data_IF_666581229911
#
_entry.id   IF_666581229911
#
_cell.length_a   1.000
_cell.length_b   1.000
_cell.length_c   1.000
_cell.angle_alpha   90.00
_cell.angle_beta   90.00
_cell.angle_gamma   90.00
#
_symmetry.space_group_name_H-M   'P 1'
#
loop_
_entity.id
_entity.type
_entity.pdbx_description
1 polymer ?
#
# COMPACT_ATOMS: atom_id res chain seq x y z
N UNK A 1 -5.94 18.97 -23.18
CA UNK A 1 -4.59 20.14 -23.41
C UNK A 1 -4.51 20.74 -22.08
N UNK A 2 -5.85 21.57 -21.80
CA UNK A 2 -6.27 22.51 -20.74
C UNK A 2 -5.71 22.12 -19.98
N UNK A 3 -6.27 20.37 -19.40
CA UNK A 3 -6.12 19.83 -18.24
C UNK A 3 -4.68 19.62 -17.80
N UNK A 4 -3.82 19.20 -18.89
CA UNK A 4 -2.48 19.03 -18.33
C UNK A 4 -1.71 20.38 -18.16
N UNK A 5 -1.69 21.25 -18.80
CA UNK A 5 -1.33 22.50 -18.58
C UNK A 5 -1.40 22.87 -17.12
N UNK A 6 -2.48 23.09 -16.59
CA UNK A 6 -2.74 23.15 -15.23
C UNK A 6 -2.58 22.25 -14.20
N UNK A 7 -2.38 21.07 -14.20
CA UNK A 7 -1.34 19.90 -14.07
C UNK A 7 -0.34 20.70 -14.13
N UNK A 8 1.00 21.19 -15.37
CA UNK A 8 2.05 20.92 -15.05
C UNK A 8 2.33 22.57 -14.27
N UNK A 9 1.09 23.84 -14.72
CA UNK A 9 1.25 24.94 -13.75
C UNK A 9 1.40 24.03 -12.28
N UNK A 10 0.61 23.79 -11.83
CA UNK A 10 0.08 22.80 -10.42
C UNK A 10 1.60 22.03 -9.42
N UNK A 11 2.25 21.74 -10.29
CA UNK A 11 3.47 21.22 -10.10
C UNK A 11 4.38 21.77 -9.99
N UNK A 12 4.69 22.96 -10.60
CA UNK A 12 5.62 23.54 -10.50
C UNK A 12 5.27 24.90 -9.73
N UNK A 13 4.41 24.94 -9.35
CA UNK A 13 3.87 26.25 -7.83
C UNK A 13 4.13 25.47 -6.27
N UNK A 14 3.47 23.91 -6.55
CA UNK A 14 3.77 23.22 -4.96
C UNK A 14 4.35 22.33 -5.00
N UNK A 15 5.30 22.38 -4.02
CA UNK A 15 6.08 21.12 -3.65
C UNK A 15 5.68 19.79 -3.98
N UNK A 16 6.03 18.82 -4.43
CA UNK A 16 5.74 17.25 -4.95
C UNK A 16 4.84 16.12 -3.89
N UNK A 17 6.18 16.63 -2.48
CA UNK A 17 5.39 15.63 -1.14
C UNK A 17 3.87 16.49 -0.79
N UNK A 18 3.77 17.93 -0.95
CA UNK A 18 2.70 17.97 -0.34
C UNK A 18 1.51 18.00 -1.59
N UNK A 19 1.73 17.86 -2.53
CA UNK A 19 0.98 17.43 -3.60
C UNK A 19 0.35 15.74 -3.19
N UNK A 20 1.24 15.38 -2.65
CA UNK A 20 1.29 14.11 -3.02
C UNK A 20 0.12 13.55 -1.65
N UNK A 21 0.57 14.07 -0.04
CA UNK A 21 -0.52 14.02 0.55
C UNK A 21 -1.66 14.55 0.24
N UNK A 22 -1.98 15.41 0.00
CA UNK A 22 -3.34 16.30 -0.74
C UNK A 22 -3.65 15.41 -1.56
N UNK A 23 -2.92 14.91 -2.55
CA UNK A 23 -3.61 13.75 -3.47
C UNK A 23 -4.28 12.30 -2.88
N UNK A 24 -3.10 11.92 -2.30
CA UNK A 24 -3.37 10.90 -0.76
C UNK A 24 -5.15 10.79 -0.09
N UNK A 25 -5.29 11.99 0.13
CA UNK A 25 -6.44 12.73 0.98
C UNK A 25 -7.58 12.75 -0.41
N UNK A 26 -7.32 13.33 -1.55
CA UNK A 26 -8.38 13.36 -2.52
C UNK A 26 -8.70 11.80 -2.95
N UNK A 27 -7.76 11.08 -2.59
CA UNK A 27 -8.69 9.80 -2.64
C UNK A 27 -9.16 8.71 -1.78
N UNK A 28 -8.89 9.16 -0.56
CA UNK A 28 -9.52 8.80 0.85
C UNK A 28 -10.90 10.00 1.05
N UNK A 29 -10.68 10.09 2.60
CA UNK A 29 -12.40 11.27 3.22
C UNK A 29 -11.63 12.60 2.75
N UNK A 30 -10.89 13.31 1.99
CA UNK A 30 -10.94 14.80 1.28
C UNK A 30 -11.93 14.80 0.09
N UNK A 31 -12.13 16.22 0.13
CA UNK A 31 -12.95 16.52 -1.05
C UNK A 31 -13.34 17.85 -0.81
N UNK A 32 -14.17 18.51 -2.08
CA UNK A 32 -13.89 19.93 -1.93
C UNK A 32 -15.41 20.12 -2.08
N UNK A 33 -15.77 21.27 -1.08
CA UNK A 33 -17.50 21.34 -1.45
C UNK A 33 -17.44 22.78 -2.41
N UNK A 34 -18.11 23.27 -2.86
CA UNK A 34 -18.55 24.21 -3.63
C UNK A 34 -20.31 24.63 -3.34
N UNK A 35 -20.40 25.77 -3.18
CA UNK A 35 -21.91 26.24 -3.27
C UNK A 35 -22.13 27.38 -4.24
N UNK A 36 -23.01 27.28 -5.17
CA UNK A 36 -23.27 28.31 -6.29
C UNK A 36 -22.65 29.77 -6.03
N UNK A 37 -21.75 29.86 -6.90
CA UNK A 37 -21.12 31.32 -6.80
C UNK A 37 -20.65 31.53 -5.94
N UNK A 38 -19.68 30.34 -5.30
CA UNK A 38 -18.76 30.64 -4.02
C UNK A 38 -17.37 30.20 -4.57
N UNK A 39 -16.27 30.13 -3.58
CA UNK A 39 -15.42 29.45 -4.07
C UNK A 39 -14.97 28.11 -3.81
N UNK A 40 -14.58 27.20 -4.07
CA UNK A 40 -14.16 25.82 -3.71
C UNK A 40 -13.80 25.48 -1.95
N UNK A 41 -13.62 24.95 -1.28
CA UNK A 41 -13.51 24.58 0.25
C UNK A 41 -13.16 23.08 0.34
N UNK A 42 -11.62 22.94 0.59
CA UNK A 42 -11.36 21.55 1.03
C UNK A 42 -12.19 21.19 2.61
N UNK A 43 -11.85 20.05 2.45
CA UNK A 43 -12.21 19.65 3.95
C UNK A 43 -12.34 17.89 3.99
N UNK A 44 -11.80 17.49 5.02
CA UNK A 44 -12.46 16.00 5.34
C UNK A 44 -12.79 16.22 6.53
N UNK A 45 -13.10 14.20 6.84
CA UNK A 45 -13.94 14.10 8.25
C UNK A 45 -13.41 13.16 9.04
N UNK A 46 -12.45 13.15 10.04
CA UNK A 46 -12.04 11.40 10.53
C UNK A 46 -13.34 11.60 11.91
N UNK A 47 -13.76 9.87 12.00
CA UNK A 47 -13.92 9.23 13.43
C UNK A 47 -13.19 9.85 14.46
N UNK A 48 -14.06 9.74 15.46
CA UNK A 48 -13.26 10.17 17.18
C UNK A 48 -12.30 9.28 17.41
N UNK A 49 -11.85 8.24 17.16
CA UNK A 49 -11.35 7.50 17.78
C UNK A 49 -9.86 7.58 16.74
N UNK A 50 -9.80 8.64 15.33
CA UNK A 50 -9.22 8.72 14.42
C UNK A 50 -8.45 10.15 14.89
N UNK A 51 -8.93 10.96 15.45
CA UNK A 51 -8.54 12.41 16.13
C UNK A 51 -6.94 12.91 15.90
N UNK A 52 -5.83 12.00 16.28
CA UNK A 52 -4.38 12.13 16.40
C UNK A 52 -4.50 12.12 14.71
N UNK A 53 -4.76 10.97 13.89
CA UNK A 53 -4.80 11.56 12.49
C UNK A 53 -5.09 12.65 12.02
N UNK A 54 -6.25 13.23 12.47
CA UNK A 54 -7.04 14.53 11.69
C UNK A 54 -5.91 15.54 12.20
N UNK A 55 -5.36 15.55 13.55
CA UNK A 55 -4.65 16.52 14.17
C UNK A 55 -3.63 16.66 13.28
N UNK A 56 -2.26 15.57 12.63
CA UNK A 56 -1.73 15.03 11.68
C UNK A 56 -1.85 16.10 10.70
N UNK A 57 -2.76 15.57 9.69
CA UNK A 57 -3.10 15.70 8.75
C UNK A 57 -3.19 17.64 8.33
N UNK A 58 -3.82 17.82 9.75
CA UNK A 58 -4.08 19.29 9.88
C UNK A 58 -2.35 20.36 9.78
N UNK A 59 -1.68 19.75 10.36
CA UNK A 59 -0.67 20.34 10.65
C UNK A 59 0.70 19.75 9.31
N UNK A 60 0.13 19.06 8.54
CA UNK A 60 1.03 18.94 7.65
C UNK A 60 0.10 19.94 6.23
N UNK A 61 -0.91 20.01 6.38
CA UNK A 61 -1.29 20.38 5.08
C UNK A 61 -1.80 22.32 5.61
N UNK A 62 -1.95 22.62 6.66
CA UNK A 62 -1.71 24.02 6.86
C UNK A 62 -0.50 25.20 6.44
N UNK A 63 0.77 24.34 6.22
CA UNK A 63 1.45 24.94 5.68
C UNK A 63 1.62 25.39 3.98
N UNK A 64 0.16 24.46 3.22
CA UNK A 64 0.24 24.91 1.76
C UNK A 64 -1.26 25.28 1.44
N UNK A 65 -1.99 24.97 2.05
CA UNK A 65 -3.31 25.59 2.29
C UNK A 65 -4.03 26.38 3.81
N UNK A 66 -4.90 27.39 3.93
CA UNK A 66 -5.25 28.17 5.35
C UNK A 66 -6.48 26.98 5.67
N UNK A 67 -5.60 26.57 6.75
CA UNK A 67 -7.03 25.38 7.10
C UNK A 67 -7.29 25.90 8.74
N UNK A 68 -8.57 25.74 9.04
CA UNK A 68 -9.14 25.13 10.90
C UNK A 68 -8.44 24.44 10.82
N UNK A 69 -8.45 24.31 12.23
CA UNK A 69 -8.35 23.14 13.23
C UNK A 69 -9.57 22.38 13.37
N UNK A 70 -9.06 21.10 13.56
CA UNK A 70 -10.28 20.36 13.58
C UNK A 70 -11.03 20.80 14.69
N UNK A 71 -12.48 20.65 14.19
CA UNK A 71 -13.99 20.76 14.78
C UNK A 71 -14.62 19.84 15.31
N UNK A 72 -14.60 19.18 16.76
CA UNK A 72 -15.60 18.07 17.06
C UNK A 72 -16.52 18.35 16.91
N UNK A 73 -17.23 17.65 16.31
CA UNK A 73 -18.81 17.00 15.62
C UNK A 73 -19.39 16.18 15.81
N UNK A 74 -20.77 16.32 16.67
CA UNK A 74 -21.67 15.09 17.10
C UNK A 74 -23.12 15.35 16.25
N UNK A 75 -23.42 13.99 15.07
CA UNK A 75 -24.28 14.15 14.05
C UNK A 75 -25.27 13.02 14.35
N UNK A 76 -26.68 13.22 14.25
CA UNK A 76 -27.48 12.06 14.34
C UNK A 76 -27.35 11.27 13.90
N UNK A 77 -27.98 9.90 14.12
CA UNK A 77 -27.22 8.99 12.91
C UNK A 77 -28.43 7.84 13.14
N UNK A 78 -29.58 7.99 12.62
CA UNK A 78 -30.53 6.47 12.99
C UNK A 78 -29.79 5.03 12.69
N UNK A 79 -29.20 5.58 11.96
CA UNK A 79 -28.24 3.86 11.74
C UNK A 79 -27.57 3.53 12.20
N UNK A 80 -27.03 3.80 13.54
CA UNK A 80 -26.07 3.32 14.57
C UNK A 80 -26.93 3.61 15.72
N UNK A 81 -26.88 2.12 16.55
CA UNK A 81 -27.48 1.79 17.76
C UNK A 81 -27.09 2.88 18.76
N UNK A 82 -26.29 3.66 18.97
CA UNK A 82 -26.17 4.94 19.67
C UNK A 82 -27.06 6.15 19.62
N UNK A 83 -27.20 6.28 18.05
CA UNK A 83 -28.42 7.53 17.70
C UNK A 83 -27.73 8.49 17.45
N UNK A 84 -26.32 8.20 17.17
CA UNK A 84 -25.47 9.14 16.66
C UNK A 84 -23.85 8.77 16.36
N UNK A 85 -23.19 9.45 15.52
CA UNK A 85 -22.11 9.49 14.82
C UNK A 85 -20.92 10.59 16.15
N UNK A 86 -19.84 10.67 15.97
CA UNK A 86 -18.97 11.24 16.49
C UNK A 86 -17.65 11.64 15.86
N UNK A 87 -17.08 12.60 15.65
CA UNK A 87 -16.11 13.26 14.08
C UNK A 87 -15.44 14.43 14.35
N UNK A 88 -14.17 14.46 13.98
CA UNK A 88 -13.50 15.78 13.67
C UNK A 88 -13.51 16.61 12.61
N UNK A 89 -13.86 17.18 12.09
CA UNK A 89 -14.14 18.19 11.10
C UNK A 89 -13.32 18.98 10.67
N UNK A 90 -12.85 18.75 9.38
CA UNK A 90 -11.51 20.03 9.01
C UNK A 90 -12.14 20.95 7.88
N UNK A 91 -12.03 22.02 7.69
CA UNK A 91 -12.27 22.54 6.52
C UNK A 91 -11.40 24.07 6.07
N UNK A 92 -10.81 24.39 4.57
CA UNK A 92 -10.35 25.43 4.78
C UNK A 92 -11.17 26.25 4.05
N UNK A 93 -9.96 27.61 4.33
CA UNK A 93 -10.15 28.89 3.59
C UNK A 93 -10.21 28.96 2.10
N UNK A 94 -10.92 29.92 1.57
CA UNK A 94 -10.79 29.27 0.08
C UNK A 94 -9.32 29.88 -0.48
N UNK A 95 -9.13 29.31 -1.33
CA UNK A 95 -7.38 29.74 -1.68
C UNK A 95 -7.07 29.26 -3.14
N UNK A 96 -6.09 29.66 -3.83
CA UNK A 96 -5.78 29.36 -5.34
C UNK A 96 -6.01 27.79 -5.44
N UNK A 97 -5.12 26.77 -4.77
CA UNK A 97 -4.74 25.37 -4.98
C UNK A 97 -6.37 24.85 -4.61
N UNK A 98 -7.29 25.39 -4.06
CA UNK A 98 -8.80 24.76 -4.09
C UNK A 98 -9.09 24.86 -5.26
N UNK A 99 -9.15 25.94 -5.77
CA UNK A 99 -9.28 26.27 -7.39
C UNK A 99 -9.14 24.94 -8.47
N UNK A 100 -7.63 25.23 -8.18
CA UNK A 100 -6.88 23.73 -9.18
C UNK A 100 -7.77 22.90 -9.08
N UNK A 101 -7.47 22.31 -7.50
CA UNK A 101 -7.77 20.81 -7.17
C UNK A 101 -9.59 20.64 -7.93
N UNK A 102 -10.37 21.72 -7.59
CA UNK A 102 -11.91 21.68 -8.47
C UNK A 102 -11.66 21.40 -9.47
N UNK A 103 -10.98 22.04 -10.39
CA UNK A 103 -10.75 22.16 -11.78
C UNK A 103 -10.74 20.31 -12.55
N UNK A 104 -9.75 19.88 -11.64
CA UNK A 104 -8.93 18.70 -12.31
C UNK A 104 -9.18 17.35 -11.26
N UNK A 105 -10.32 17.97 -10.36
CA UNK A 105 -10.53 16.62 -9.53
C UNK A 105 -12.80 16.59 -10.03
N UNK A 106 -12.90 17.31 -10.58
CA UNK A 106 -14.43 17.36 -10.35
C UNK A 106 -14.50 17.89 -11.79
N UNK A 107 -15.76 17.32 -12.59
CA UNK A 107 -16.63 16.90 -13.43
C UNK A 107 -18.00 17.18 -13.12
N UNK A 108 -18.92 18.10 -13.55
CA UNK A 108 -20.22 18.06 -13.36
C UNK A 108 -20.36 17.91 -11.58
N UNK A 109 -19.76 18.24 -10.67
CA UNK A 109 -20.08 17.70 -9.92
C UNK A 109 -19.51 17.01 -9.02
N UNK A 110 -19.31 16.00 -9.44
CA UNK A 110 -18.98 14.37 -9.18
C UNK A 110 -17.15 14.53 -9.43
N UNK A 111 -16.80 13.65 -8.19
CA UNK A 111 -15.46 13.60 -8.04
C UNK A 111 -14.84 12.77 -9.35
N UNK A 112 -13.62 12.73 -9.88
CA UNK A 112 -13.46 12.24 -11.10
C UNK A 112 -11.58 11.86 -10.73
N UNK A 113 -10.44 10.63 -10.60
CA UNK A 113 -9.46 11.11 -10.99
C UNK A 113 -8.78 11.67 -11.54
N UNK A 114 -7.87 12.52 -11.49
CA UNK A 114 -7.38 13.22 -12.49
C UNK A 114 -5.63 12.67 -12.80
N UNK A 115 -5.78 11.56 -13.55
CA UNK A 115 -4.64 10.31 -13.83
C UNK A 115 -3.52 11.32 -14.16
N UNK A 116 -3.46 12.33 -14.85
CA UNK A 116 -2.27 13.05 -15.42
C UNK A 116 -1.94 13.71 -14.02
N UNK A 117 -2.06 14.27 -13.64
CA UNK A 117 -1.69 15.18 -11.74
C UNK A 117 -0.90 13.42 -11.08
N UNK A 118 -2.12 12.60 -10.81
CA UNK A 118 -1.81 11.01 -10.41
C UNK A 118 -0.58 10.37 -10.76
N UNK A 119 -0.33 10.43 -11.83
CA UNK A 119 0.72 9.87 -12.37
C UNK A 119 2.04 10.23 -11.80
N UNK A 120 2.09 11.80 -10.82
CA UNK A 120 3.09 11.89 -10.62
C UNK A 120 2.89 12.12 -9.15
N UNK A 121 1.73 12.02 -8.42
CA UNK A 121 1.26 12.38 -7.09
C UNK A 121 1.78 10.94 -6.46
N UNK A 122 1.53 10.03 -6.93
CA UNK A 122 1.03 8.43 -6.49
C UNK A 122 2.39 7.93 -6.02
N UNK A 123 2.99 8.55 -5.18
CA UNK A 123 4.23 8.32 -4.12
C UNK A 123 3.62 7.37 -3.21
N UNK A 124 5.06 6.73 -2.23
CA UNK A 124 4.78 5.70 -1.19
C UNK A 124 3.61 6.67 -0.78
N UNK A 125 3.90 8.49 -0.07
CA UNK A 125 3.49 8.79 1.05
C UNK A 125 2.05 8.59 0.75
N UNK A 126 1.65 8.83 -0.74
CA UNK A 126 0.17 8.89 -1.13
C UNK A 126 -0.51 8.17 -0.37
N UNK A 127 0.18 6.88 -1.25
CA UNK A 127 -0.40 5.61 -1.20
C UNK A 127 -0.87 5.24 0.61
N UNK A 128 0.15 5.75 0.66
CA UNK A 128 -0.05 5.92 3.01
C UNK A 128 -1.29 6.33 3.33
N UNK A 129 -1.46 7.59 2.80
CA UNK A 129 -2.08 9.00 2.89
C UNK A 129 -3.41 8.19 2.75
N UNK A 130 -3.74 7.61 1.68
CA UNK A 130 -5.03 7.17 0.97
C UNK A 130 -5.62 5.86 2.04
N UNK A 131 -4.11 4.91 2.09
CA UNK A 131 -4.87 3.69 2.94
C UNK A 131 -4.83 3.94 4.62
N UNK A 132 -4.11 5.26 4.72
CA UNK A 132 -4.88 5.31 6.17
C UNK A 132 -6.45 5.95 6.05
N UNK A 133 -7.14 6.66 5.31
CA UNK A 133 -8.13 6.67 5.36
C UNK A 133 -9.26 5.65 5.06
N UNK A 134 -8.95 5.49 3.61
CA UNK A 134 -10.27 4.29 3.05
C UNK A 134 -9.46 3.08 2.63
N UNK A 135 -8.04 2.57 3.68
CA UNK A 135 -7.64 1.69 3.50
C UNK A 135 -7.99 0.42 4.71
N UNK A 136 -7.43 -0.74 4.56
CA UNK A 136 -8.11 -2.16 5.61
C UNK A 136 -7.09 -3.56 5.05
N UNK A 137 -6.47 -3.70 6.39
CA UNK A 137 -5.61 -4.69 6.58
C UNK A 137 -6.58 -5.66 7.30
N UNK A 138 -6.66 -7.06 5.86
CA UNK A 138 -8.26 -7.95 6.74
C UNK A 138 -6.79 -8.97 7.29
N UNK A 139 -7.06 -9.30 8.79
CA UNK A 139 -6.16 -10.16 9.75
C UNK A 139 -7.08 -11.54 10.07
N UNK A 140 -6.83 -12.84 9.70
CA UNK A 140 -7.62 -13.99 9.97
C UNK A 140 -6.67 -15.22 10.75
N UNK A 141 -6.64 -14.96 12.10
CA UNK A 141 -5.71 -16.27 12.72
C UNK A 141 -3.98 -16.16 12.93
N UNK A 142 -3.87 -14.66 13.13
CA UNK A 142 -2.49 -13.96 13.13
C UNK A 142 -2.15 -13.88 11.41
N UNK A 143 -2.70 -14.26 10.05
CA UNK A 143 -2.55 -14.20 8.78
C UNK A 143 -2.64 -13.10 8.08
N UNK A 144 -1.97 -12.91 7.36
CA UNK A 144 -2.63 -11.58 6.56
C UNK A 144 -3.26 -12.19 5.77
N UNK A 145 -4.61 -11.70 4.95
CA UNK A 145 -5.51 -12.41 4.03
C UNK A 145 -6.00 -11.08 2.82
N UNK A 146 -5.50 -10.17 3.07
CA UNK A 146 -5.99 -9.12 2.12
C UNK A 146 -5.65 -7.83 2.52
N UNK A 147 -5.22 -6.86 1.81
CA UNK A 147 -5.42 -4.84 1.79
C UNK A 147 -6.96 -4.92 0.66
N UNK A 148 -7.55 -4.18 1.42
CA UNK A 148 -8.81 -3.57 0.41
C UNK A 148 -8.43 -1.98 0.84
N UNK A 149 -8.08 -1.49 -0.11
CA UNK A 149 -9.02 0.21 -0.76
C UNK A 149 -10.32 0.30 -1.19
N UNK A 150 -11.23 0.79 -0.49
CA UNK A 150 -12.68 1.33 -0.31
C UNK A 150 -12.45 2.52 -1.68
N UNK A 151 -13.23 2.19 -2.85
CA UNK A 151 -12.91 3.23 -3.73
C UNK A 151 -14.13 2.67 -4.67
N UNK A 152 -14.85 1.81 -3.86
CA UNK A 152 -17.03 1.58 -4.77
C UNK A 152 -17.25 3.12 -5.11
N UNK A 153 -16.06 4.30 -4.73
CA UNK A 153 -17.26 5.31 -4.98
C UNK A 153 -16.31 6.31 -6.62
N UNK A 154 -15.63 5.55 -6.94
CA UNK A 154 -15.33 5.80 -8.46
C UNK A 154 -15.89 4.84 -9.19
N UNK A 155 -15.69 5.53 -10.61
CA UNK A 155 -16.30 4.31 -11.45
C UNK A 155 -15.28 3.06 -11.91
N UNK A 156 -15.69 1.94 -12.57
CA UNK A 156 -14.49 0.72 -12.76
C UNK A 156 -13.96 0.57 -13.95
N UNK A 157 -13.93 2.05 -14.63
CA UNK A 157 -13.28 2.71 -15.56
C UNK A 157 -11.86 3.10 -14.34
N UNK A 158 -12.27 3.72 -14.06
CA UNK A 158 -11.58 4.97 -13.20
C UNK A 158 -10.55 3.89 -12.26
N UNK A 159 -10.93 2.82 -11.46
CA UNK A 159 -10.16 1.96 -10.69
C UNK A 159 -9.75 0.73 -11.13
N UNK A 160 -10.79 0.32 -13.05
CA UNK A 160 -9.27 -0.07 -14.18
C UNK A 160 -7.76 0.56 -13.98
N UNK A 161 -8.37 1.58 -14.59
CA UNK A 161 -7.25 2.91 -14.80
C UNK A 161 -6.01 2.49 -13.71
N UNK A 162 -6.65 3.02 -12.38
CA UNK A 162 -5.79 3.13 -11.23
C UNK A 162 -5.31 2.01 -10.39
N UNK A 163 -5.98 0.35 -10.89
CA UNK A 163 -5.00 -0.92 -10.44
C UNK A 163 -3.55 -0.84 -12.14
N UNK A 164 -3.84 0.08 -12.92
CA UNK A 164 -3.05 0.01 -14.72
C UNK A 164 -1.70 0.58 -13.77
N UNK A 165 -2.41 1.70 -13.46
CA UNK A 165 -1.30 2.73 -12.70
C UNK A 165 -0.25 2.03 -11.29
N UNK A 166 -1.04 1.69 -10.83
CA UNK A 166 -0.15 0.95 -9.57
C UNK A 166 0.80 0.07 -10.16
N UNK A 167 0.12 -0.53 -10.67
CA UNK A 167 0.73 -2.03 -11.51
C UNK A 167 2.08 -1.47 -12.19
N UNK A 168 1.93 -0.65 -13.10
CA UNK A 168 2.97 0.05 -13.57
C UNK A 168 4.26 0.96 -12.50
N UNK A 169 3.82 1.49 -11.97
CA UNK A 169 4.95 2.30 -10.83
C UNK A 169 5.39 1.28 -9.57
N UNK A 170 4.75 0.27 -9.22
CA UNK A 170 4.82 -0.47 -8.30
C UNK A 170 5.04 -1.99 -8.48
N UNK A 171 4.61 -2.45 -9.44
CA UNK A 171 4.65 -3.61 -9.80
C UNK A 171 3.15 -4.67 -9.05
N UNK A 172 2.37 -3.69 -8.22
CA UNK A 172 1.11 -4.58 -7.11
C UNK A 172 -0.07 -4.65 -8.48
N UNK A 173 -0.50 -6.15 -8.12
CA UNK A 173 -1.53 -6.23 -8.68
C UNK A 173 -2.74 -6.63 -7.89
N UNK A 174 -3.38 -5.01 -7.81
CA UNK A 174 -4.98 -5.19 -7.52
C UNK A 174 -5.73 -5.93 -8.22
N UNK A 175 -7.04 -6.45 -7.48
CA UNK A 175 -8.45 -6.45 -8.12
C UNK A 175 -9.59 -5.76 -7.92
N UNK A 176 -10.40 -6.00 -8.59
CA UNK A 176 -12.10 -5.89 -8.59
C UNK A 176 -12.62 -6.52 -7.75
N UNK A 177 -13.13 -6.43 -6.47
CA UNK A 177 -14.51 -6.93 -5.71
C UNK A 177 -15.85 -7.00 -6.41
N UNK A 178 -16.64 -7.34 -5.76
CA UNK A 178 -18.28 -7.23 -6.07
C UNK A 178 -18.46 -5.92 -5.86
N UNK A 179 -17.91 -5.36 -5.00
CA UNK A 179 -18.50 -3.38 -4.57
C UNK A 179 -17.34 -2.75 -5.40
N UNK A 180 -16.94 -2.84 -6.03
CA UNK A 180 -15.99 -2.05 -7.24
C UNK A 180 -14.76 -1.90 -6.32
N UNK A 181 -14.20 -2.58 -5.63
CA UNK A 181 -13.16 -1.93 -4.54
C UNK A 181 -11.81 -2.96 -4.60
N UNK A 182 -10.19 -1.96 -4.71
CA UNK A 182 -9.68 -2.66 -4.91
C UNK A 182 -8.97 -3.55 -3.98
N UNK A 183 -8.55 -4.85 -4.37
CA UNK A 183 -8.22 -5.77 -3.46
C UNK A 183 -6.56 -6.52 -4.07
N UNK A 184 -5.74 -6.36 -2.87
CA UNK A 184 -4.71 -7.14 -2.74
C UNK A 184 -4.58 -8.70 -1.79
N UNK A 185 -4.61 -9.72 -2.76
CA UNK A 185 -4.56 -10.98 -2.09
C UNK A 185 -3.02 -11.54 -1.74
N UNK A 186 -2.53 -11.15 -2.50
CA UNK A 186 -1.37 -12.35 -3.09
C UNK A 186 0.20 -11.69 -1.41
N UNK A 187 0.08 -12.60 -0.94
CA UNK A 187 1.48 -12.75 0.30
C UNK A 187 2.42 -11.66 0.05
N UNK A 188 3.04 -11.78 -1.36
CA UNK A 188 4.77 -10.76 -1.43
C UNK A 188 3.99 -9.89 -1.56
N UNK A 189 2.92 -9.79 -2.11
CA UNK A 189 2.62 -8.18 -2.48
C UNK A 189 1.99 -7.27 -1.92
N UNK A 190 0.98 -8.10 -0.53
CA UNK A 190 0.15 -7.96 0.36
C UNK A 190 1.69 -7.00 1.72
N UNK A 191 3.20 -8.10 1.80
CA UNK A 191 4.04 -7.07 2.26
C UNK A 191 4.81 -6.17 1.99
N UNK A 192 5.08 -6.44 0.29
CA UNK A 192 5.84 -5.43 -0.40
C UNK A 192 4.57 -4.01 -0.14
N UNK A 193 3.54 -3.72 -0.14
CA UNK A 193 2.73 -2.93 0.08
C UNK A 193 2.71 -2.24 1.93
N UNK A 194 2.88 -3.06 2.58
CA UNK A 194 2.76 -2.64 3.48
C UNK A 194 4.44 -2.55 4.30
N UNK A 195 4.88 -2.55 3.47
CA UNK A 195 6.76 -2.07 3.98
C UNK A 195 6.78 -0.62 3.10
N UNK A 196 5.91 -0.79 2.15
CA UNK A 196 6.51 0.52 0.83
C UNK A 196 5.88 1.92 1.81
N UNK A 197 4.24 1.70 2.22
CA UNK A 197 3.95 2.79 2.89
C UNK A 197 4.59 2.86 4.94
N UNK A 198 4.95 2.14 5.28
CA UNK A 198 5.36 1.80 6.72
C UNK A 198 5.81 3.03 7.52
N UNK A 199 6.77 3.66 6.59
CA UNK A 199 7.12 4.89 6.87
C UNK A 199 6.45 6.54 7.13
N UNK A 200 5.63 6.17 6.12
CA UNK A 200 4.32 6.99 6.05
C UNK A 200 2.98 6.95 7.10
N UNK A 201 3.04 5.66 7.65
CA UNK A 201 1.63 5.51 8.68
C UNK A 201 2.05 6.20 9.95
N UNK A 202 0.86 7.40 10.00
CA UNK A 202 0.94 7.55 11.28
C UNK A 202 0.80 6.73 13.00
N UNK A 203 1.44 6.89 13.88
CA UNK A 203 1.71 6.35 14.90
C UNK A 203 -0.34 5.84 15.10
N UNK A 204 -0.96 6.46 15.08
CA UNK A 204 -2.29 6.62 15.62
C UNK A 204 -3.53 5.82 14.75
N UNK A 205 -2.43 5.09 13.76
CA UNK A 205 -2.86 4.53 12.47
C UNK A 205 -2.16 2.78 12.44
N UNK A 206 -1.56 2.49 13.10
CA UNK A 206 -0.63 1.58 13.36
C UNK A 206 -2.06 0.38 13.57
N UNK A 207 -2.72 0.57 14.01
CA UNK A 207 -3.93 -0.78 13.80
C UNK A 207 -4.10 -0.99 11.98
N UNK A 208 -4.06 -0.38 11.10
CA UNK A 208 -3.63 -0.68 9.68
C UNK A 208 -2.56 -1.29 9.04
N UNK A 209 -1.35 -1.22 10.15
CA UNK A 209 -0.30 -2.10 9.69
C UNK A 209 0.28 -2.74 10.71
N UNK A 210 0.28 -4.28 10.13
CA UNK A 210 0.63 -5.24 10.80
C UNK A 210 1.81 -6.13 9.76
N UNK A 211 2.76 -6.51 10.45
CA UNK A 211 3.26 -7.67 9.95
C UNK A 211 4.06 -8.52 11.00
N UNK A 212 3.04 -10.04 10.64
CA UNK A 212 3.44 -10.94 11.91
C UNK A 212 5.37 -11.38 11.65
N UNK A 213 5.73 -10.95 12.82
CA UNK A 213 6.79 -11.81 14.03
C UNK A 213 7.22 -12.93 12.96
N UNK A 214 8.24 -13.28 13.45
CA UNK A 214 9.15 -14.48 12.49
C UNK A 214 8.59 -15.60 13.43
N UNK A 215 8.25 -17.05 13.34
CA UNK A 215 7.98 -18.03 13.52
C UNK A 215 9.34 -19.03 14.46
N UNK A 216 9.40 -18.92 15.28
CA UNK A 216 10.71 -19.96 16.16
C UNK A 216 10.31 -21.36 16.28
N UNK A 217 10.96 -22.09 15.36
CA UNK A 217 11.36 -23.42 15.68
C UNK A 217 12.42 -23.84 16.17
N UNK A 218 12.31 -25.29 17.07
CA UNK A 218 13.65 -26.22 17.66
C UNK A 218 13.73 -26.94 17.19
N UNK A 219 13.49 -27.57 16.71
CA UNK A 219 13.83 -28.78 15.95
C UNK A 219 13.62 -29.14 14.47
N UNK A 220 14.65 -29.83 13.90
CA UNK A 220 14.99 -30.04 12.55
C UNK A 220 13.75 -30.93 11.80
N UNK A 221 13.47 -30.45 10.52
CA UNK A 221 12.30 -30.92 10.12
C UNK A 221 12.50 -30.83 8.87
N UNK A 222 11.67 -32.36 8.13
CA UNK A 222 11.80 -32.77 6.61
C UNK A 222 10.93 -32.27 6.13
N UNK A 223 10.93 -31.78 4.49
CA UNK A 223 9.92 -30.80 3.86
C UNK A 223 10.44 -31.27 2.41
N UNK A 224 9.57 -30.57 1.57
CA UNK A 224 9.61 -30.98 -0.16
C UNK A 224 9.93 -29.18 -0.07
N UNK A 225 10.76 -29.33 -1.17
CA UNK A 225 11.31 -27.85 -1.52
C UNK A 225 11.28 -27.89 -3.25
N UNK A 226 9.89 -27.16 -3.64
CA UNK A 226 10.05 -27.22 -5.30
C UNK A 226 11.31 -26.29 -6.18
N UNK A 227 11.64 -26.60 -6.56
CA UNK A 227 12.65 -25.89 -7.56
C UNK A 227 12.44 -25.88 -8.80
N UNK A 228 12.96 -24.80 -9.52
CA UNK A 228 12.46 -24.84 -11.50
C UNK A 228 13.81 -26.34 -12.06
N UNK A 229 13.07 -27.27 -12.74
CA UNK A 229 13.64 -28.07 -13.43
C UNK A 229 14.90 -27.71 -13.99
N UNK A 230 15.01 -26.61 -14.61
CA UNK A 230 16.28 -25.77 -15.26
C UNK A 230 17.47 -25.25 -14.35
N UNK A 231 17.13 -26.05 -12.91
CA UNK A 231 18.34 -25.77 -11.93
C UNK A 231 19.31 -27.17 -11.80
N UNK A 232 18.64 -28.18 -12.53
CA UNK A 232 19.93 -29.42 -13.19
C UNK A 232 20.60 -29.72 -11.58
N UNK A 233 19.75 -30.42 -10.55
CA UNK A 233 19.56 -30.42 -9.36
C UNK A 233 20.41 -32.33 -9.26
N UNK A 234 21.52 -32.21 -9.32
CA UNK A 234 22.11 -34.09 -8.96
C UNK A 234 21.91 -34.97 -8.03
N UNK A 235 22.67 -34.24 -7.33
CA UNK A 235 22.34 -34.10 -5.29
C UNK A 235 21.95 -33.06 -4.53
N UNK A 236 20.30 -33.38 -4.87
CA UNK A 236 19.56 -32.47 -4.05
C UNK A 236 19.82 -32.30 -2.57
N UNK A 237 19.77 -33.26 -1.57
CA UNK A 237 20.33 -32.49 -0.11
C UNK A 237 21.61 -31.99 0.12
N UNK A 238 22.63 -32.34 -0.44
CA UNK A 238 24.05 -31.51 -0.59
C UNK A 238 23.77 -30.05 -1.20
N UNK A 239 23.19 -30.00 -2.08
CA UNK A 239 23.08 -28.83 -3.53
C UNK A 239 22.03 -27.97 -2.46
N UNK A 240 20.95 -28.16 -1.76
CA UNK A 240 20.40 -27.33 -1.31
C UNK A 240 21.07 -27.01 -0.12
N UNK A 241 21.60 -28.00 1.05
CA UNK A 241 22.31 -27.23 1.87
C UNK A 241 23.32 -26.40 1.53
N UNK A 242 24.20 -26.30 0.41
CA UNK A 242 24.98 -25.31 0.03
C UNK A 242 24.46 -24.06 0.03
N UNK A 243 23.30 -24.23 -0.90
CA UNK A 243 22.54 -22.74 -1.25
C UNK A 243 22.39 -22.27 -0.19
N UNK A 244 21.48 -22.83 1.02
CA UNK A 244 21.38 -22.26 2.16
C UNK A 244 22.36 -21.66 3.18
N UNK A 245 23.53 -21.84 2.77
CA UNK A 245 24.88 -21.31 3.54
C UNK A 245 24.79 -19.36 3.11
N UNK A 246 23.95 -19.33 1.86
CA UNK A 246 23.98 -18.21 1.47
C UNK A 246 22.66 -17.09 2.21
N UNK A 247 21.51 -17.82 3.32
CA UNK A 247 20.59 -17.21 3.61
C UNK A 247 21.22 -16.24 4.36
N UNK A 248 22.27 -15.81 5.20
CA UNK A 248 22.55 -14.69 5.83
C UNK A 248 22.19 -13.06 4.60
N UNK A 249 23.06 -13.46 3.38
CA UNK A 249 23.18 -12.45 2.53
C UNK A 249 21.67 -12.47 1.90
N UNK A 250 20.81 -13.60 2.00
CA UNK A 250 19.48 -13.21 1.58
C UNK A 250 18.65 -12.24 2.61
N UNK A 251 18.93 -12.50 3.87
CA UNK A 251 17.98 -11.43 5.44
C UNK A 251 18.75 -10.21 5.09
N UNK A 252 20.22 -9.93 4.66
CA UNK A 252 20.96 -8.77 4.37
C UNK A 252 20.06 -7.85 3.30
N UNK A 253 19.69 -8.33 2.57
CA UNK A 253 19.05 -8.19 0.83
C UNK A 253 17.75 -7.70 1.73
N UNK A 254 17.13 -8.49 2.47
CA UNK A 254 15.49 -8.24 2.60
C UNK A 254 15.42 -7.50 3.50
N UNK A 255 16.70 -7.08 4.47
CA UNK A 255 16.43 -5.95 5.47
C UNK A 255 16.14 -4.72 5.18
N UNK A 256 17.26 -4.19 4.38
CA UNK A 256 17.90 -3.35 3.54
C UNK A 256 16.27 -2.66 2.16
N UNK A 257 15.96 -2.01 2.29
CA UNK A 257 14.75 -1.21 1.65
C UNK A 257 15.14 -0.81 0.24
N UNK A 258 16.48 -0.67 -0.02
CA UNK A 258 17.28 -0.09 -1.05
C UNK A 258 17.33 -1.15 -1.85
N UNK A 259 17.61 -2.88 -1.07
CA UNK A 259 17.68 -4.12 -1.97
C UNK A 259 16.09 -4.39 -2.14
N UNK A 260 15.69 -4.71 -1.04
CA UNK A 260 14.42 -5.56 -1.16
C UNK A 260 13.27 -4.71 -1.99
N UNK A 261 12.88 -3.69 -2.57
CA UNK A 261 12.12 -3.17 -3.21
C UNK A 261 12.39 -3.91 -4.98
N UNK A 262 13.48 -3.74 -5.27
CA UNK A 262 13.95 -3.73 -6.34
C UNK A 262 13.99 -5.50 -6.78
N UNK A 263 14.17 -6.20 -5.79
CA UNK A 263 14.87 -7.61 -5.61
C UNK A 263 13.14 -8.10 -5.65
N UNK A 264 12.01 -7.68 -4.74
CA UNK A 264 10.61 -8.30 -4.65
C UNK A 264 10.38 -7.86 -5.95
N UNK A 265 10.04 -6.59 -6.69
CA UNK A 265 9.65 -6.18 -7.65
C UNK A 265 9.99 -6.63 -8.89
N UNK A 266 10.89 -7.46 -9.55
CA UNK A 266 11.60 -8.07 -9.84
C UNK A 266 10.77 -9.85 -9.59
N UNK A 267 10.83 -10.15 -8.80
CA UNK A 267 10.82 -11.16 -8.33
C UNK A 267 8.87 -11.58 -8.76
N UNK A 268 8.33 -10.31 -8.51
CA UNK A 268 6.63 -10.50 -9.03
C UNK A 268 6.41 -10.55 -10.46
N UNK A 269 6.93 -9.69 -10.77
CA UNK A 269 6.86 -9.40 -12.58
C UNK A 269 7.43 -10.86 -13.42
N UNK A 270 8.45 -12.01 -12.77
CA UNK A 270 8.70 -12.84 -13.06
C UNK A 270 7.34 -13.95 -12.80
N UNK A 271 6.97 -13.98 -11.67
CA UNK A 271 5.84 -14.86 -11.61
C UNK A 271 4.63 -14.59 -12.44
N UNK A 272 4.45 -13.41 -12.62
CA UNK A 272 3.80 -13.14 -13.99
C UNK A 272 3.65 -13.79 -15.26
N UNK A 273 5.05 -13.82 -15.95
CA UNK A 273 5.34 -14.62 -16.77
C UNK A 273 5.71 -16.09 -17.07
N UNK A 274 5.30 -16.80 -16.16
CA UNK A 274 6.36 -18.52 -15.93
C UNK A 274 5.22 -19.68 -16.05
N UNK A 275 4.88 -20.54 -16.93
CA UNK A 275 4.50 -21.40 -16.58
C UNK A 275 6.06 -22.65 -16.11
N UNK A 276 6.71 -22.38 -15.37
CA UNK A 276 8.09 -22.87 -14.85
C UNK A 276 7.99 -24.20 -14.45
N UNK A 277 8.19 -25.44 -14.72
CA UNK A 277 8.03 -26.90 -14.41
C UNK A 277 9.04 -26.61 -12.91
N UNK A 278 8.13 -27.22 -11.69
CA UNK A 278 8.86 -27.33 -10.69
C UNK A 278 9.04 -28.92 -10.42
N UNK A 279 10.20 -29.18 -9.88
CA UNK A 279 10.68 -30.68 -9.36
C UNK A 279 10.74 -30.56 -7.99
N UNK A 280 10.09 -31.79 -7.28
CA UNK A 280 10.23 -31.40 -5.41
C UNK A 280 10.84 -32.36 -5.04
N UNK A 281 11.78 -31.82 -4.30
CA UNK A 281 12.92 -32.56 -3.71
C UNK A 281 12.72 -32.49 -2.12
N UNK A 282 12.94 -33.76 -1.28
CA UNK A 282 12.35 -33.87 -0.26
C UNK A 282 14.49 -33.78 0.66
N UNK A 283 14.20 -32.92 1.83
CA UNK A 283 15.19 -32.47 2.74
C UNK A 283 14.65 -32.50 3.82
N UNK A 284 15.93 -32.86 4.82
CA UNK A 284 15.63 -31.84 6.44
C UNK A 284 16.50 -30.76 6.87
N UNK A 285 15.95 -29.74 6.73
CA UNK A 285 16.23 -28.56 7.39
C UNK A 285 16.57 -28.57 8.31
N UNK A 286 17.81 -28.16 9.40
CA UNK A 286 18.43 -27.85 10.29
C UNK A 286 17.48 -26.72 10.88
N UNK A 287 17.75 -26.57 12.03
CA UNK A 287 16.77 -25.47 13.31
C UNK A 287 17.71 -23.87 12.78
N UNK A 288 18.81 -23.64 12.53
CA UNK A 288 19.30 -22.14 12.31
C UNK A 288 18.82 -22.40 11.10
N UNK A 289 18.84 -23.17 9.67
CA UNK A 289 18.17 -23.07 8.57
C UNK A 289 16.32 -22.44 8.70
N UNK A 290 16.04 -23.66 9.33
CA UNK A 290 14.40 -22.93 9.59
C UNK A 290 14.02 -21.66 9.76
N UNK A 291 15.22 -20.95 10.93
CA UNK A 291 14.83 -20.21 11.61
C UNK A 291 14.83 -18.90 10.57
N UNK A 292 16.47 -18.79 10.37
CA UNK A 292 16.68 -18.27 9.16
C UNK A 292 15.31 -17.69 7.74
N UNK A 293 14.99 -18.87 7.37
CA UNK A 293 14.26 -18.90 6.39
C UNK A 293 12.90 -17.87 6.83
N UNK A 294 12.31 -18.50 9.09
CA UNK A 294 11.37 -18.07 8.90
C UNK A 294 11.37 -16.05 9.26
N UNK A 295 12.36 -16.18 9.34
CA UNK A 295 13.27 -14.05 9.46
C UNK A 295 12.76 -13.77 7.83
N UNK A 296 12.97 -14.75 6.62
CA UNK A 296 12.56 -14.01 5.39
C UNK A 296 11.44 -13.76 5.15
N UNK A 297 10.92 -15.04 5.58
CA UNK A 297 9.18 -15.07 5.89
C UNK A 297 8.27 -13.45 6.42
N UNK A 298 8.82 -13.38 7.11
CA UNK A 298 8.01 -12.69 8.00
C UNK A 298 8.32 -11.18 7.51
N UNK A 299 9.79 -11.09 6.53
CA UNK A 299 9.93 -9.68 6.03
C UNK A 299 9.18 -9.48 4.75
N UNK A 300 8.88 -10.59 3.97
CA UNK A 300 8.62 -10.81 2.55
C UNK A 300 7.19 -11.72 2.03
N UNK A 301 6.32 -12.54 3.19
CA UNK A 301 5.36 -13.19 2.56
C UNK A 301 5.83 -14.48 1.46
N UNK A 302 7.30 -14.82 1.63
CA UNK A 302 7.65 -15.50 0.50
C UNK A 302 7.39 -16.72 1.07
N UNK A 303 7.06 -17.84 0.38
CA UNK A 303 7.31 -19.69 0.60
C UNK A 303 8.76 -20.09 0.42
N UNK A 304 8.93 -21.04 1.70
CA UNK A 304 9.78 -21.55 1.95
C UNK A 304 10.73 -21.99 -0.28
N UNK A 305 9.83 -22.49 -0.02
CA UNK A 305 10.59 -22.98 -2.32
C UNK A 305 11.41 -21.94 -2.66
N UNK A 306 10.70 -20.51 -2.80
CA UNK A 306 10.45 -19.29 -3.35
C UNK A 306 12.33 -18.85 -2.54
N UNK A 307 11.96 -19.01 -1.44
CA UNK A 307 13.51 -18.44 -0.67
C UNK A 307 14.35 -19.47 -0.74
N UNK A 308 14.65 -20.37 -0.64
CA UNK A 308 15.69 -21.60 -1.47
C UNK A 308 16.45 -21.06 -3.03
N UNK A 309 14.90 -20.91 -3.62
CA UNK A 309 15.25 -20.50 -5.15
C UNK A 309 16.36 -19.46 -5.07
N UNK A 310 15.92 -18.54 -4.57
CA UNK A 310 16.80 -16.93 -4.30
C UNK A 310 18.24 -17.53 -3.64
N UNK A 311 18.46 -18.55 -3.25
CA UNK A 311 19.72 -18.79 -2.41
C UNK A 311 20.54 -19.25 -3.55
N UNK A 312 19.93 -20.09 -4.67
CA UNK A 312 20.84 -20.39 -5.48
C UNK A 312 21.01 -19.41 -6.50
N UNK A 313 19.85 -18.29 -6.76
CA UNK A 313 20.61 -17.29 -7.71
C UNK A 313 20.97 -15.80 -6.89
N UNK A 314 21.24 -15.64 -5.93
CA UNK A 314 22.51 -14.90 -5.28
C UNK A 314 24.07 -15.18 -5.53
N UNK A 315 24.17 -14.14 -6.16
CA UNK A 315 25.66 -14.12 -6.28
C UNK A 315 26.84 -14.45 -5.13
#
# INVERSE_FOLDING_TARGET
MIKIEKVTNLLSKYPLEELSMLTGKMLGDGGLSIQDNRRPRFRYTHCITDFEWSQYCFEQLQNIMPLNPPIYKKTLDPRIQKGYTESFYVQSLTCELNDYFQSIWYQDRVKVIPFDLLEKTLTPECIAWWYQDDGHLRISQGKLRKIILSTDSFTNLENTKLIELIKLQYGLCFSLDGQNRLILYDQIQIYYFLRLIEEHVHPSMSRKLFLPPPKETFADKRTTIYLPASLLIKKPTKEIHNALERLPRVIDIVNNKKTYFPVVKEQLEKQLKLNEIHKGYQVTLTTPQLNSIHIVQSMTGMQLSLIVKMCFNIP
#
